data_IF_172722232766
#
_entry.id   IF_172722232766
#
_cell.length_a   1.000
_cell.length_b   1.000
_cell.length_c   1.000
_cell.angle_alpha   90.00
_cell.angle_beta   90.00
_cell.angle_gamma   90.00
#
_symmetry.space_group_name_H-M   'P 1'
#
loop_
_entity.id
_entity.type
_entity.pdbx_description
1 polymer ?
#
# COMPACT_ATOMS: atom_id res chain seq x y z
N UNK A 1 21.95 -8.98 -9.88
CA UNK A 1 21.64 -9.14 -8.11
C UNK A 1 20.41 -9.74 -8.18
N UNK A 2 20.41 -10.78 -7.60
CA UNK A 2 18.86 -11.53 -7.24
C UNK A 2 19.10 -11.59 -5.68
N UNK A 3 18.14 -10.86 -5.09
CA UNK A 3 17.71 -11.20 -4.38
C UNK A 3 16.26 -12.42 -3.63
N UNK A 4 16.45 -13.68 -3.22
CA UNK A 4 15.71 -14.26 -3.14
C UNK A 4 15.35 -15.03 -4.19
N UNK A 5 15.96 -15.10 -5.41
CA UNK A 5 14.92 -15.82 -6.42
C UNK A 5 13.79 -14.69 -7.54
N UNK A 6 13.53 -13.68 -6.83
CA UNK A 6 12.93 -12.52 -7.39
C UNK A 6 13.40 -11.76 -8.26
N UNK A 7 13.54 -11.12 -9.47
CA UNK A 7 14.22 -10.29 -10.13
C UNK A 7 13.93 -8.60 -10.27
N UNK A 8 14.61 -8.01 -9.41
CA UNK A 8 14.78 -6.54 -8.98
C UNK A 8 14.39 -5.99 -10.36
N UNK A 9 14.56 -5.99 -11.33
CA UNK A 9 14.43 -5.70 -12.87
C UNK A 9 13.06 -5.93 -13.13
N UNK A 10 12.73 -7.32 -13.14
CA UNK A 10 11.05 -7.22 -13.08
C UNK A 10 9.86 -6.66 -12.74
N UNK A 11 10.11 -6.63 -11.46
CA UNK A 11 9.17 -5.71 -10.90
C UNK A 11 9.33 -4.16 -11.24
N UNK A 12 10.37 -3.85 -11.37
CA UNK A 12 10.84 -2.25 -11.75
C UNK A 12 10.04 -1.64 -13.67
N UNK A 13 10.13 -3.17 -14.44
CA UNK A 13 10.01 -2.45 -15.50
C UNK A 13 8.27 -2.80 -15.26
N UNK A 14 7.20 -3.76 -14.62
CA UNK A 14 6.27 -3.67 -14.32
C UNK A 14 5.60 -2.52 -13.75
N UNK A 15 6.50 -2.22 -12.73
CA UNK A 15 6.31 -0.67 -12.07
C UNK A 15 6.49 0.45 -13.08
N UNK A 16 6.91 0.59 -13.96
CA UNK A 16 7.31 1.63 -15.30
C UNK A 16 6.47 1.65 -15.90
N UNK A 17 5.79 -0.15 -16.26
CA UNK A 17 4.81 -0.16 -17.83
C UNK A 17 3.47 0.47 -16.39
N UNK A 18 3.00 0.26 -15.55
CA UNK A 18 1.83 0.79 -14.65
C UNK A 18 1.73 2.61 -14.35
N UNK A 19 3.07 3.15 -14.40
CA UNK A 19 3.23 3.99 -14.01
C UNK A 19 3.04 4.58 -15.68
N UNK A 20 3.77 4.73 -16.86
CA UNK A 20 3.20 4.78 -18.12
C UNK A 20 1.89 4.93 -18.43
N UNK A 21 1.46 3.74 -18.35
CA UNK A 21 -0.31 2.88 -18.60
C UNK A 21 -0.93 4.40 -17.94
N UNK A 22 -0.88 4.74 -16.43
CA UNK A 22 -1.76 5.67 -15.64
C UNK A 22 -1.08 7.35 -16.05
N UNK A 23 -0.28 7.60 -16.51
CA UNK A 23 0.24 8.88 -16.49
C UNK A 23 -0.71 9.97 -17.47
N UNK A 24 -1.28 9.19 -18.41
CA UNK A 24 -2.27 9.84 -19.23
C UNK A 24 -3.46 9.86 -18.47
N UNK A 25 -4.16 11.07 -18.28
CA UNK A 25 -5.37 11.79 -17.58
C UNK A 25 -6.60 10.90 -18.39
N UNK A 26 -6.66 10.30 -19.58
CA UNK A 26 -7.53 9.81 -19.99
C UNK A 26 -7.60 8.33 -19.36
N UNK A 27 -6.51 7.77 -19.28
CA UNK A 27 -6.53 6.21 -19.02
C UNK A 27 -7.25 6.36 -17.30
N UNK A 28 -7.02 6.99 -16.75
CA UNK A 28 -7.50 7.44 -15.36
C UNK A 28 -8.88 7.92 -15.30
N UNK A 29 -9.55 8.32 -16.29
CA UNK A 29 -10.95 8.95 -16.13
C UNK A 29 -11.84 7.36 -17.08
N UNK A 30 -10.75 6.73 -18.26
CA UNK A 30 -11.82 5.59 -18.73
C UNK A 30 -11.46 4.30 -17.41
N UNK A 31 -10.75 4.16 -16.28
CA UNK A 31 -10.92 3.44 -15.46
C UNK A 31 -12.22 3.99 -14.53
N UNK A 32 -12.18 5.35 -14.26
CA UNK A 32 -13.42 5.79 -13.44
C UNK A 32 -14.39 5.15 -14.07
N UNK A 33 -14.65 5.58 -15.24
CA UNK A 33 -16.10 5.21 -16.35
C UNK A 33 -16.29 3.39 -16.20
N UNK A 34 -14.92 2.77 -16.44
CA UNK A 34 -15.43 1.37 -16.38
C UNK A 34 -14.77 0.70 -15.34
N UNK A 35 -15.01 1.33 -13.89
CA UNK A 35 -14.90 0.57 -12.55
C UNK A 35 -15.85 -0.21 -12.07
N UNK A 36 -16.95 -0.70 -12.55
CA UNK A 36 -17.79 -1.58 -12.81
C UNK A 36 -17.46 -2.92 -13.36
N UNK A 37 -17.27 -2.94 -14.47
CA UNK A 37 -17.03 -3.68 -15.64
C UNK A 37 -15.22 -4.37 -15.05
N UNK A 38 -14.43 -3.38 -14.67
CA UNK A 38 -13.61 -3.97 -14.28
C UNK A 38 -13.37 -4.83 -12.77
N UNK A 39 -14.44 -4.56 -11.80
CA UNK A 39 -14.83 -4.92 -10.44
C UNK A 39 -15.30 -6.14 -10.72
N UNK A 40 -16.40 -6.10 -11.61
CA UNK A 40 -17.35 -7.39 -11.91
C UNK A 40 -15.92 -8.46 -12.94
N UNK A 41 -15.12 -8.00 -13.69
CA UNK A 41 -14.21 -8.73 -14.10
C UNK A 41 -13.35 -9.28 -12.87
N UNK A 42 -12.64 -8.66 -12.29
CA UNK A 42 -11.81 -9.00 -11.36
C UNK A 42 -12.21 -10.26 -10.06
N UNK A 43 -13.80 -9.99 -9.62
CA UNK A 43 -14.48 -10.89 -9.08
C UNK A 43 -14.89 -12.13 -9.86
N UNK A 44 -15.05 -12.18 -10.90
CA UNK A 44 -15.30 -13.40 -11.79
C UNK A 44 -13.86 -14.25 -11.94
N UNK A 45 -12.60 -13.56 -12.43
CA UNK A 45 -11.14 -13.88 -12.16
C UNK A 45 -10.94 -14.32 -10.97
N UNK A 46 -11.18 -14.27 -10.09
CA UNK A 46 -10.90 -15.05 -8.71
C UNK A 46 -11.74 -15.77 -8.71
N UNK A 47 -13.30 -15.69 -8.53
CA UNK A 47 -13.80 -16.67 -8.50
C UNK A 47 -13.95 -18.05 -9.35
N UNK A 48 -13.35 -17.84 -10.70
CA UNK A 48 -12.79 -18.97 -11.39
C UNK A 48 -11.37 -19.21 -10.84
N UNK A 49 -10.28 -18.71 -10.68
CA UNK A 49 -9.00 -19.35 -9.59
C UNK A 49 -9.16 -20.02 -9.07
N UNK A 50 -10.64 -19.62 -7.54
CA UNK A 50 -11.13 -20.52 -6.63
C UNK A 50 -11.41 -21.75 -7.44
N UNK A 51 -12.27 -21.62 -7.85
CA UNK A 51 -12.75 -22.80 -8.27
C UNK A 51 -12.07 -23.85 -9.33
N UNK A 52 -11.11 -23.15 -10.19
CA UNK A 52 -9.99 -24.01 -10.45
C UNK A 52 -8.84 -25.02 -9.49
N UNK A 53 -8.95 -24.03 -8.30
CA UNK A 53 -7.80 -24.21 -7.12
C UNK A 53 -8.74 -25.53 -6.32
N UNK A 54 -10.19 -25.42 -6.31
CA UNK A 54 -10.55 -26.37 -5.46
C UNK A 54 -11.13 -27.72 -5.97
N UNK A 55 -11.70 -26.89 -7.48
CA UNK A 55 -12.41 -28.66 -7.88
C UNK A 55 -11.68 -28.99 -8.85
N UNK A 56 -10.40 -28.65 -9.12
CA UNK A 56 -9.23 -28.97 -9.76
C UNK A 56 -7.80 -29.75 -9.82
N UNK A 57 -7.71 -28.79 -8.41
CA UNK A 57 -6.43 -28.97 -7.45
C UNK A 57 -5.09 -28.57 -8.65
N UNK A 58 -5.72 -27.92 -9.24
CA UNK A 58 -4.44 -26.94 -10.16
C UNK A 58 -3.76 -25.82 -9.45
N UNK A 59 -2.44 -26.13 -9.07
CA UNK A 59 -1.85 -25.61 -8.20
C UNK A 59 -0.46 -24.76 -8.79
N UNK A 60 0.15 -25.31 -9.81
CA UNK A 60 1.05 -25.02 -10.27
C UNK A 60 1.17 -25.40 -11.69
N UNK A 61 1.46 -24.69 -12.75
CA UNK A 61 1.88 -24.37 -13.92
C UNK A 61 1.99 -22.77 -14.73
N UNK A 62 1.83 -23.32 -15.70
CA UNK A 62 2.07 -21.26 -16.73
C UNK A 62 1.30 -20.80 -16.61
N UNK A 63 -0.25 -22.03 -16.91
CA UNK A 63 -1.46 -21.39 -17.11
C UNK A 63 -2.08 -20.57 -15.60
N UNK A 64 -1.64 -21.24 -14.63
CA UNK A 64 -1.90 -20.86 -13.32
C UNK A 64 -1.31 -19.59 -13.00
N UNK A 65 0.46 -19.43 -13.05
CA UNK A 65 0.92 -17.83 -13.34
C UNK A 65 0.67 -16.99 -14.26
N UNK A 66 0.07 -17.11 -15.41
CA UNK A 66 -1.12 -16.31 -16.02
C UNK A 66 -1.91 -15.93 -15.65
N UNK A 67 -2.92 -16.80 -15.18
CA UNK A 67 -4.32 -16.40 -14.29
C UNK A 67 -4.19 -15.72 -12.91
N UNK A 68 -2.92 -15.97 -12.56
CA UNK A 68 -2.77 -15.36 -11.30
C UNK A 68 -1.99 -13.77 -11.98
N UNK A 69 -1.02 -13.85 -12.83
CA UNK A 69 -0.84 -12.23 -13.14
C UNK A 69 -2.23 -11.26 -13.67
N UNK A 70 -3.27 -12.07 -14.15
CA UNK A 70 -4.24 -11.28 -14.96
C UNK A 70 -5.17 -10.91 -13.98
N UNK A 71 -5.38 -12.06 -12.94
CA UNK A 71 -6.25 -11.51 -11.47
C UNK A 71 -5.88 -10.47 -10.70
N UNK A 72 -4.30 -10.28 -10.31
CA UNK A 72 -3.84 -9.31 -10.35
C UNK A 72 -4.14 -7.52 -10.82
N UNK A 73 -4.05 -8.23 -11.98
CA UNK A 73 -4.00 -6.26 -13.04
C UNK A 73 -4.97 -6.18 -13.19
N UNK A 74 -5.92 -7.22 -13.25
CA UNK A 74 -7.22 -6.62 -13.47
C UNK A 74 -7.77 -5.78 -11.91
N UNK A 75 -7.36 -6.74 -10.72
CA UNK A 75 -7.66 -6.33 -9.15
C UNK A 75 -7.22 -5.01 -9.03
N UNK A 76 -6.08 -4.54 -9.52
CA UNK A 76 -5.49 -3.19 -9.61
C UNK A 76 -5.59 -2.25 -10.33
N UNK A 77 -6.56 -2.52 -11.57
CA UNK A 77 -7.29 -1.48 -12.79
C UNK A 77 -8.63 -1.23 -11.72
N UNK A 78 -9.40 -2.17 -11.28
CA UNK A 78 -10.30 -1.88 -10.46
C UNK A 78 -10.17 -1.16 -9.14
N UNK A 79 -9.23 -1.56 -8.35
CA UNK A 79 -9.01 -0.46 -7.03
C UNK A 79 -8.76 1.08 -7.50
N UNK A 80 -8.04 1.06 -8.86
CA UNK A 80 -7.83 2.34 -9.55
C UNK A 80 -9.02 3.08 -9.76
N UNK A 81 -9.65 2.12 -10.22
CA UNK A 81 -10.93 2.93 -10.68
C UNK A 81 -12.10 3.63 -9.61
N UNK A 82 -12.29 2.95 -8.90
CA UNK A 82 -13.22 2.68 -7.61
C UNK A 82 -12.12 3.46 -6.38
N UNK A 83 -11.34 3.44 -6.56
CA UNK A 83 -10.11 4.29 -5.76
C UNK A 83 -10.48 6.03 -6.10
N UNK A 84 -10.13 6.13 -7.67
CA UNK A 84 -10.47 7.82 -8.56
C UNK A 84 -12.03 8.16 -8.47
N UNK A 85 -13.18 7.30 -7.96
CA UNK A 85 -14.36 7.66 -7.91
C UNK A 85 -14.51 8.16 -6.50
N UNK A 86 -14.38 7.22 -5.83
CA UNK A 86 -14.78 7.17 -3.71
C UNK A 86 -14.18 8.15 -3.22
N UNK A 87 -12.67 7.77 -3.16
CA UNK A 87 -11.48 8.51 -2.65
C UNK A 87 -10.80 10.05 -3.09
N UNK A 88 -11.67 9.87 -4.59
CA UNK A 88 -10.38 11.57 -4.92
C UNK A 88 -12.04 12.85 -4.38
N UNK A 89 -12.61 12.37 -3.69
CA UNK A 89 -13.45 13.64 -3.20
C UNK A 89 -12.27 14.17 -2.34
N UNK A 90 -12.51 15.71 -2.43
CA UNK A 90 -11.56 16.27 -1.78
C UNK A 90 -12.27 16.71 0.05
N UNK A 91 -12.51 15.81 0.92
CA UNK A 91 -12.97 15.83 2.45
C UNK A 91 -11.83 16.29 2.63
N UNK A 92 -11.92 16.85 3.36
CA UNK A 92 -10.86 18.27 4.24
C UNK A 92 -9.82 16.72 5.13
N UNK A 93 -10.21 15.75 5.44
CA UNK A 93 -9.39 14.56 5.91
C UNK A 93 -8.55 14.22 5.07
N UNK A 94 -9.16 13.81 3.55
CA UNK A 94 -7.66 13.21 2.99
C UNK A 94 -6.76 13.99 3.28
N UNK A 95 -7.37 15.28 2.77
CA UNK A 95 -6.01 16.00 2.31
C UNK A 95 -5.12 16.84 3.24
N UNK A 96 -6.18 16.92 5.13
CA UNK A 96 -5.08 16.20 6.05
C UNK A 96 -3.97 15.15 5.97
N UNK A 97 -4.22 14.12 5.92
CA UNK A 97 -3.89 12.85 5.80
C UNK A 97 -2.70 12.74 4.78
N UNK A 98 -3.07 13.13 3.54
CA UNK A 98 -1.95 13.18 2.42
C UNK A 98 -0.87 13.87 2.95
N UNK A 99 -0.94 15.00 3.67
CA UNK A 99 -0.18 16.19 4.05
C UNK A 99 0.36 15.34 4.82
N UNK A 100 0.26 14.31 6.15
CA UNK A 100 0.98 14.19 6.73
C UNK A 100 1.68 12.41 6.65
N UNK A 101 1.10 12.10 5.39
CA UNK A 101 1.17 10.23 5.16
C UNK A 101 3.13 10.56 5.27
N UNK A 102 3.45 11.56 4.50
CA UNK A 102 4.71 11.17 3.72
C UNK A 102 5.91 11.36 5.12
N UNK A 103 5.53 12.26 5.92
CA UNK A 103 6.11 12.57 7.67
C UNK A 103 6.62 11.77 7.96
N UNK A 104 4.98 10.97 8.23
CA UNK A 104 4.65 9.62 8.86
C UNK A 104 5.44 8.42 8.85
N UNK A 105 5.42 8.22 7.54
CA UNK A 105 6.10 7.67 6.48
C UNK A 105 7.87 7.23 6.65
N UNK A 106 8.05 8.48 6.39
CA UNK A 106 10.00 8.61 6.39
C UNK A 106 9.87 8.06 8.14
N UNK A 107 9.61 8.56 9.26
CA UNK A 107 9.56 8.37 10.41
C UNK A 107 8.93 6.95 10.50
N UNK A 108 8.37 6.68 10.40
CA UNK A 108 7.91 4.97 10.71
C UNK A 108 8.95 3.94 9.86
N UNK A 109 9.31 3.96 9.05
CA UNK A 109 10.45 3.30 8.54
C UNK A 109 11.96 3.30 9.67
N UNK A 110 11.93 4.05 10.33
CA UNK A 110 12.93 4.54 10.53
C UNK A 110 13.07 3.91 12.48
N UNK A 111 11.83 4.31 13.28
CA UNK A 111 10.91 4.03 14.47
C UNK A 111 10.97 2.34 14.36
N UNK A 112 10.70 1.69 12.63
CA UNK A 112 10.28 0.18 13.14
C UNK A 112 11.43 -0.42 13.15
N UNK A 113 12.64 0.08 12.00
CA UNK A 113 14.10 -0.83 12.17
C UNK A 113 14.51 -0.47 13.64
N UNK A 114 14.61 0.58 14.42
CA UNK A 114 15.34 1.00 15.97
C UNK A 114 14.40 0.09 16.82
N UNK A 115 13.06 0.27 16.63
CA UNK A 115 12.03 -0.89 17.34
C UNK A 115 12.71 -2.01 17.11
N UNK A 116 12.51 -2.61 16.13
CA UNK A 116 13.07 -4.03 15.97
C UNK A 116 14.33 -4.62 16.34
N UNK A 117 15.42 -3.82 16.12
CA UNK A 117 16.61 -3.90 16.21
C UNK A 117 16.93 -4.36 18.12
N UNK A 118 16.26 -3.31 18.79
CA UNK A 118 16.52 -3.47 20.27
C UNK A 118 15.53 -4.85 20.69
N UNK A 119 14.05 -4.91 20.61
CA UNK A 119 13.12 -6.04 20.63
C UNK A 119 13.83 -7.21 20.13
N UNK A 120 14.41 -7.70 19.15
CA UNK A 120 15.27 -9.05 18.44
C UNK A 120 15.81 -9.54 19.34
N UNK A 121 16.78 -7.95 20.42
CA UNK A 121 18.27 -8.60 20.90
C UNK A 121 17.49 -8.61 22.64
N UNK A 122 16.07 -8.22 23.38
CA UNK A 122 16.36 -7.97 24.53
C UNK A 122 14.89 -9.12 24.91
N UNK A 123 14.18 -9.34 23.89
CA UNK A 123 12.87 -10.05 24.38
C UNK A 123 12.93 -11.46 23.37
N UNK A 124 13.19 -12.79 23.94
CA UNK A 124 12.85 -13.96 23.67
C UNK A 124 11.37 -14.13 23.30
N UNK A 125 10.58 -14.68 22.15
CA UNK A 125 9.48 -15.15 22.15
C UNK A 125 9.17 -14.34 20.84
N UNK A 126 8.57 -15.19 19.35
CA UNK A 126 8.36 -14.63 18.45
C UNK A 126 6.98 -13.66 18.58
N UNK A 127 5.82 -14.23 19.50
CA UNK A 127 4.60 -13.65 19.57
C UNK A 127 4.91 -11.70 20.24
N UNK A 128 5.51 -12.19 21.48
CA UNK A 128 5.69 -11.17 21.82
C UNK A 128 6.60 -9.94 21.36
N UNK A 129 7.72 -10.52 20.36
CA UNK A 129 8.57 -9.21 19.50
C UNK A 129 7.83 -9.27 18.42
N UNK A 130 6.58 -9.88 17.87
CA UNK A 130 6.24 -8.93 16.99
C UNK A 130 4.82 -7.88 17.45
N UNK A 131 4.39 -8.35 18.55
CA UNK A 131 3.62 -7.04 19.23
C UNK A 131 4.21 -5.99 19.67
N UNK A 132 5.46 -6.23 20.62
CA UNK A 132 6.32 -5.23 20.54
C UNK A 132 6.79 -3.94 19.50
N UNK A 133 7.03 -5.30 18.16
CA UNK A 133 7.34 -4.00 17.29
C UNK A 133 6.40 -3.19 16.50
N UNK A 134 5.53 -3.98 16.26
CA UNK A 134 4.04 -3.52 15.75
C UNK A 134 3.47 -2.33 16.32
N UNK A 135 3.14 -2.51 17.77
CA UNK A 135 2.76 -1.71 18.82
C UNK A 135 3.85 -0.40 18.99
N UNK A 136 5.13 -1.01 19.29
CA UNK A 136 6.02 0.38 20.02
C UNK A 136 6.68 1.06 18.51
N UNK A 137 6.82 0.24 17.09
CA UNK A 137 6.79 0.99 16.16
C UNK A 137 5.81 2.17 15.86
N UNK A 138 4.46 1.89 15.78
CA UNK A 138 3.53 2.68 15.58
C UNK A 138 3.86 3.89 16.97
N UNK A 139 3.46 3.35 17.85
CA UNK A 139 3.62 4.01 19.08
C UNK A 139 4.96 5.53 18.84
N UNK A 140 5.55 4.73 18.55
CA UNK A 140 7.16 5.84 18.44
C UNK A 140 6.73 6.93 17.36
N UNK A 141 6.41 5.70 16.47
CA UNK A 141 6.37 6.89 15.01
C UNK A 141 5.10 8.25 15.10
N UNK A 142 3.76 7.75 15.73
CA UNK A 142 3.00 8.75 15.98
C UNK A 142 3.63 10.14 16.77
N UNK A 143 4.41 9.34 18.26
CA UNK A 143 5.02 10.42 18.99
C UNK A 143 5.55 11.36 18.28
N UNK A 144 6.69 10.97 17.84
CA UNK A 144 8.10 11.59 17.27
C UNK A 144 7.17 12.46 16.04
N UNK A 145 6.27 12.19 15.06
CA UNK A 145 5.44 12.86 14.51
C UNK A 145 4.41 14.41 14.80
N UNK A 146 3.93 13.53 15.85
CA UNK A 146 3.73 15.18 17.00
C UNK A 146 4.60 15.93 17.54
N UNK A 147 5.14 15.14 17.78
CA UNK A 147 6.69 16.19 18.32
C UNK A 147 6.73 17.04 17.40
N UNK A 148 7.69 16.85 16.75
CA UNK A 148 8.57 17.53 15.28
C UNK A 148 7.63 18.52 14.35
N UNK A 149 6.42 17.98 14.01
CA UNK A 149 5.58 18.44 12.99
C UNK A 149 4.25 19.37 14.07
N UNK A 150 3.64 19.05 14.54
CA UNK A 150 2.58 19.57 15.23
C UNK A 150 3.15 20.63 16.37
N UNK A 151 3.86 20.30 17.22
CA UNK A 151 4.57 21.28 17.98
C UNK A 151 4.60 22.46 17.70
N UNK A 152 5.43 22.63 16.57
CA UNK A 152 6.43 23.58 16.25
C UNK A 152 5.45 25.13 15.22
N UNK A 153 4.41 24.00 14.56
CA UNK A 153 2.98 24.53 13.62
C UNK A 153 2.28 25.30 14.92
N UNK A 154 1.56 24.50 16.00
CA UNK A 154 0.82 25.10 16.71
C UNK A 154 1.59 26.54 17.56
N UNK A 155 2.69 26.29 18.10
CA UNK A 155 3.57 27.33 18.71
C UNK A 155 3.59 28.73 17.67
N UNK A 156 4.30 28.53 16.66
CA UNK A 156 4.36 29.56 15.29
C UNK A 156 3.10 30.30 15.04
N UNK A 157 1.94 29.12 15.05
CA UNK A 157 0.55 30.27 14.84
C UNK A 157 -0.26 30.92 16.22
N UNK A 158 0.52 30.62 17.51
CA UNK A 158 0.55 31.64 18.80
C UNK A 158 1.38 32.74 18.69
N UNK A 159 2.72 32.94 17.94
CA UNK A 159 3.29 33.74 18.02
C UNK A 159 2.49 35.02 16.74
N UNK A 160 2.34 34.43 16.03
CA UNK A 160 1.97 35.54 14.44
C UNK A 160 0.25 35.95 14.60
N UNK A 161 -0.73 35.70 16.10
CA UNK A 161 -1.93 36.11 16.12
C UNK A 161 -1.49 37.74 16.90
N UNK A 162 -1.85 38.90 16.16
CA UNK A 162 -2.15 40.36 16.73
C UNK A 162 -3.13 40.11 17.87
#
# INVERSE_FOLDING_TARGET
MDFGGKSLGRFFVLFLLGFFILSDASIETLLEKRRWPLFFSFVLLTAVKLGSYFAFQFRDGIAVGVLDAMVMWVAILAFLGMAKRYFNQSAPLFRRLSKASFGIYLLHQSCLVTVGYYVLRTVQGAYLQFLLILLGSAALTFALYTLLWVLPARLWARYYRP
#
